data_IF_972099839451
#
_entry.id   IF_972099839451
#
_cell.length_a   1.000
_cell.length_b   1.000
_cell.length_c   1.000
_cell.angle_alpha   90.00
_cell.angle_beta   90.00
_cell.angle_gamma   90.00
#
_symmetry.space_group_name_H-M   'P 1'
#
loop_
_entity.id
_entity.type
_entity.pdbx_description
1 polymer ?
#
# COMPACT_ATOMS: atom_id res chain seq x y z
N UNK A 1 63.43 32.21 -11.32
CA UNK A 1 62.50 31.52 -10.40
C UNK A 1 61.44 32.11 -10.17
N UNK A 2 60.43 31.45 -10.33
CA UNK A 2 59.22 31.85 -9.84
C UNK A 2 58.55 30.97 -10.15
N UNK A 3 57.98 30.60 -8.65
CA UNK A 3 57.46 29.11 -7.87
C UNK A 3 56.07 29.49 -8.25
N UNK A 4 54.95 28.73 -8.75
CA UNK A 4 53.83 28.38 -9.07
C UNK A 4 53.32 27.82 -7.81
N UNK A 5 52.31 28.48 -7.31
CA UNK A 5 51.30 27.38 -5.78
C UNK A 5 50.23 27.15 -6.73
N UNK A 6 50.19 25.92 -7.04
CA UNK A 6 49.15 25.57 -7.37
C UNK A 6 47.68 25.36 -6.28
N UNK A 7 46.83 26.32 -5.88
CA UNK A 7 45.68 26.43 -5.07
C UNK A 7 44.79 24.51 -5.18
N UNK A 8 45.13 23.33 -5.35
CA UNK A 8 44.15 22.08 -4.59
C UNK A 8 42.84 22.89 -4.17
N UNK A 9 41.92 23.08 -4.79
CA UNK A 9 40.49 23.48 -4.75
C UNK A 9 39.98 21.66 -4.29
N UNK A 10 39.66 21.34 -2.88
CA UNK A 10 38.97 19.87 -2.34
C UNK A 10 37.42 20.06 -2.51
N UNK A 11 36.83 19.94 -3.82
CA UNK A 11 35.40 20.03 -3.26
C UNK A 11 34.91 18.53 -2.53
N UNK A 12 34.74 18.98 -1.49
CA UNK A 12 33.83 17.95 -0.50
C UNK A 12 32.11 18.10 -1.06
N UNK A 13 32.00 16.96 -1.91
CA UNK A 13 30.70 17.07 -2.15
C UNK A 13 30.03 16.63 -0.90
N UNK A 14 29.19 16.72 0.04
CA UNK A 14 28.38 16.81 0.78
C UNK A 14 27.17 15.92 0.04
N UNK A 15 26.82 14.79 0.49
CA UNK A 15 26.02 14.03 -0.11
C UNK A 15 25.21 13.47 0.82
N UNK A 16 23.95 14.73 0.90
CA UNK A 16 23.12 14.59 1.79
C UNK A 16 22.24 13.27 2.01
N UNK A 17 22.79 12.20 2.40
CA UNK A 17 22.39 11.26 2.93
C UNK A 17 20.64 11.96 3.36
N UNK A 18 20.02 11.50 2.90
CA UNK A 18 18.48 11.74 4.00
C UNK A 18 17.91 10.42 4.76
N UNK A 19 18.95 10.21 6.13
CA UNK A 19 18.75 9.36 7.26
C UNK A 19 17.09 9.99 7.27
N UNK A 20 16.12 9.37 6.57
CA UNK A 20 14.58 8.86 7.21
C UNK A 20 14.91 7.94 8.76
N UNK A 21 14.57 9.18 9.00
CA UNK A 21 14.48 8.85 11.27
C UNK A 21 13.93 8.36 11.45
N UNK A 22 14.37 6.62 11.68
CA UNK A 22 13.58 5.53 12.50
C UNK A 22 12.60 6.13 13.17
N UNK A 23 10.96 6.24 12.91
CA UNK A 23 10.58 6.77 14.05
C UNK A 23 10.90 5.66 15.52
N UNK A 24 10.39 6.51 16.34
CA UNK A 24 10.76 6.11 17.87
C UNK A 24 9.92 5.13 17.92
N UNK A 25 10.14 3.77 18.31
CA UNK A 25 8.88 2.62 18.69
C UNK A 25 8.10 3.46 19.77
N UNK A 26 7.12 3.87 19.66
CA UNK A 26 5.99 5.00 21.07
C UNK A 26 5.13 2.75 21.36
N UNK A 27 5.74 2.89 22.25
CA UNK A 27 4.98 1.69 23.07
C UNK A 27 3.72 2.14 23.15
N UNK A 28 2.81 1.02 22.87
CA UNK A 28 1.34 1.27 22.86
C UNK A 28 0.99 1.66 23.80
N UNK A 29 0.55 3.14 24.55
CA UNK A 29 0.04 3.24 25.14
C UNK A 29 -1.45 2.14 25.56
N UNK A 30 -1.68 1.92 26.58
CA UNK A 30 -2.69 0.79 26.82
C UNK A 30 -3.86 1.59 27.42
N UNK A 31 -4.51 1.93 26.23
CA UNK A 31 -6.05 2.37 26.31
C UNK A 31 -6.44 1.89 25.43
N UNK A 32 -7.39 0.83 25.04
CA UNK A 32 -8.48 0.78 23.84
C UNK A 32 -9.07 1.64 24.12
N UNK A 33 -9.04 2.71 22.91
CA UNK A 33 -9.94 3.80 23.03
C UNK A 33 -11.67 3.54 23.26
N UNK A 34 -12.28 4.16 23.86
CA UNK A 34 -13.81 4.28 23.91
C UNK A 34 -13.93 3.79 21.99
N UNK A 35 -14.94 3.27 22.14
CA UNK A 35 -15.58 3.18 20.82
C UNK A 35 -16.41 4.68 20.22
N UNK A 36 -15.63 5.45 19.71
CA UNK A 36 -16.30 7.32 19.08
C UNK A 36 -16.58 7.37 18.43
N UNK A 37 -17.31 5.90 17.32
CA UNK A 37 -17.47 5.96 16.22
C UNK A 37 -18.95 6.04 16.28
N UNK A 38 -19.89 7.54 15.80
CA UNK A 38 -21.71 7.28 16.18
C UNK A 38 -22.33 6.37 15.86
N UNK A 39 -22.99 5.97 16.62
CA UNK A 39 -23.90 4.64 16.67
C UNK A 39 -24.66 4.86 15.27
N UNK A 40 -25.14 5.46 14.54
CA UNK A 40 -25.66 5.62 13.38
C UNK A 40 -25.05 5.14 12.10
N UNK A 41 -23.35 5.11 12.03
CA UNK A 41 -22.76 5.26 11.04
C UNK A 41 -22.74 4.12 10.83
N UNK A 42 -23.13 2.80 9.29
CA UNK A 42 -23.30 1.93 8.60
C UNK A 42 -21.84 1.53 8.03
N UNK A 43 -21.16 0.44 8.87
CA UNK A 43 -19.97 0.63 7.86
C UNK A 43 -19.85 -0.94 6.65
N UNK A 44 -19.37 -1.07 5.91
CA UNK A 44 -19.06 -2.15 4.86
C UNK A 44 -19.08 -3.30 6.04
N UNK A 45 -18.65 -4.68 5.77
CA UNK A 45 -18.46 -5.60 6.48
C UNK A 45 -17.03 -5.93 5.83
N UNK A 46 -15.88 -6.32 6.58
CA UNK A 46 -14.50 -6.29 6.78
C UNK A 46 -14.48 -7.90 7.10
N UNK A 47 -13.13 -8.22 6.63
CA UNK A 47 -12.20 -9.63 7.50
C UNK A 47 -11.54 -8.70 8.57
N UNK A 48 -10.88 -9.35 9.94
CA UNK A 48 -10.55 -8.98 10.63
C UNK A 48 -9.25 -8.35 10.29
N UNK A 49 -8.99 -7.32 11.09
CA UNK A 49 -7.77 -6.03 11.15
C UNK A 49 -6.52 -6.64 10.89
N UNK A 50 -5.74 -6.90 9.65
CA UNK A 50 -4.19 -7.74 9.80
C UNK A 50 -3.42 -6.88 10.58
N UNK A 51 -1.93 -7.43 10.90
CA UNK A 51 -0.93 -6.60 11.13
C UNK A 51 0.16 -6.64 10.36
N UNK A 52 0.62 -5.33 9.40
CA UNK A 52 1.37 -5.62 8.92
C UNK A 52 3.14 -5.42 9.45
N UNK A 53 2.92 -5.01 11.10
CA UNK A 53 4.17 -4.45 11.77
C UNK A 53 5.23 -3.53 11.06
N UNK A 54 5.99 -3.42 10.86
CA UNK A 54 6.93 -2.35 10.32
C UNK A 54 7.31 -3.10 8.78
N UNK A 55 6.30 -4.00 8.03
CA UNK A 55 6.78 -4.17 6.81
C UNK A 55 6.45 -2.70 5.70
N UNK A 56 6.64 -3.00 4.83
CA UNK A 56 5.82 -1.60 3.71
C UNK A 56 5.43 -2.10 2.84
N UNK A 57 4.31 -2.84 3.19
CA UNK A 57 3.50 -3.22 2.56
C UNK A 57 1.92 -3.20 2.69
N UNK A 58 1.96 -2.14 2.79
CA UNK A 58 0.85 -1.56 3.25
C UNK A 58 -0.23 -1.17 2.02
N UNK A 59 0.35 -1.19 1.17
CA UNK A 59 -0.03 -1.43 -0.52
C UNK A 59 -1.06 -3.06 -0.88
N UNK A 60 -0.72 -3.91 -0.33
CA UNK A 60 -0.93 -5.38 -0.62
C UNK A 60 -2.09 -5.41 0.39
N UNK A 61 -1.43 -5.27 1.68
CA UNK A 61 -2.88 -4.82 2.79
C UNK A 61 -3.59 -3.98 2.49
N UNK A 62 -3.64 -3.21 2.23
CA UNK A 62 -4.69 -2.25 1.58
C UNK A 62 -5.55 -2.64 0.68
N UNK A 63 -4.80 -3.19 -0.53
CA UNK A 63 -5.58 -3.23 -1.33
C UNK A 63 -6.69 -5.18 -1.30
N UNK A 64 -5.83 -5.80 -0.69
CA UNK A 64 -6.40 -7.04 -0.28
C UNK A 64 -7.57 -6.76 0.33
N UNK A 65 -7.11 -5.90 1.31
CA UNK A 65 -8.49 -5.52 2.49
C UNK A 65 -9.78 -4.86 1.46
N UNK A 66 -9.39 -4.21 0.37
CA UNK A 66 -11.17 -3.94 -0.63
C UNK A 66 -11.43 -4.98 -1.03
N UNK A 67 -10.31 -5.78 -1.59
CA UNK A 67 -10.93 -7.07 -2.07
C UNK A 67 -11.79 -8.00 -1.78
N UNK A 68 -11.44 -8.19 -0.02
CA UNK A 68 -12.08 -9.11 0.96
C UNK A 68 -13.16 -8.35 1.38
N UNK A 69 -13.74 -7.12 1.43
CA UNK A 69 -14.87 -6.47 1.59
C UNK A 69 -15.82 -6.39 0.40
N UNK A 70 -15.21 -6.47 -0.75
CA UNK A 70 -15.79 -6.29 -1.81
C UNK A 70 -16.95 -7.25 -1.72
N UNK A 71 -16.08 -8.89 -1.98
CA UNK A 71 -16.61 -10.57 -1.00
C UNK A 71 -17.79 -10.60 -0.56
N UNK A 72 -17.32 -9.41 0.56
CA UNK A 72 -18.20 -9.81 1.72
C UNK A 72 -19.37 -9.16 1.14
N UNK A 73 -19.62 -7.67 0.46
CA UNK A 73 -20.54 -7.51 0.39
C UNK A 73 -21.36 -8.04 -0.72
N UNK A 74 -20.86 -8.77 -1.14
CA UNK A 74 -21.34 -9.79 -2.84
C UNK A 74 -21.87 -11.09 -1.99
N UNK A 75 -21.68 -11.47 -0.91
CA UNK A 75 -22.09 -13.20 0.43
C UNK A 75 -21.44 -13.69 0.15
N UNK A 76 -19.89 -13.28 -0.13
CA UNK A 76 -18.74 -14.17 -0.18
C UNK A 76 -18.18 -14.09 1.08
N UNK A 77 -17.33 -14.88 1.68
CA UNK A 77 -15.96 -15.11 2.66
C UNK A 77 -14.54 -15.28 2.44
N UNK A 78 -13.98 -14.29 1.64
CA UNK A 78 -12.41 -14.82 1.59
C UNK A 78 -11.47 -14.08 2.52
N UNK A 79 -10.36 -14.51 2.78
CA UNK A 79 -9.15 -13.69 3.86
C UNK A 79 -8.03 -14.62 3.00
N UNK A 80 -7.14 -13.21 2.39
CA UNK A 80 -6.48 -13.41 1.44
C UNK A 80 -4.69 -13.37 2.24
N UNK A 81 -3.99 -14.18 1.70
CA UNK A 81 -2.37 -14.19 2.16
C UNK A 81 -1.37 -13.19 1.86
N UNK A 82 -1.22 -12.17 2.43
CA UNK A 82 0.14 -10.88 2.04
C UNK A 82 1.09 -11.64 2.28
N UNK A 83 1.74 -12.62 2.95
CA UNK A 83 2.87 -12.87 3.17
C UNK A 83 2.77 -13.91 1.30
N UNK A 84 1.76 -14.79 0.78
CA UNK A 84 2.43 -15.16 -0.43
C UNK A 84 3.08 -13.99 -1.04
N UNK A 85 2.04 -12.90 -1.23
CA UNK A 85 2.36 -11.95 -2.10
C UNK A 85 3.70 -11.40 -1.71
N UNK A 86 3.97 -11.34 -0.99
CA UNK A 86 5.17 -10.98 -0.35
C UNK A 86 6.06 -11.97 -0.41
N UNK A 87 6.21 -13.27 -0.79
CA UNK A 87 7.32 -14.69 -0.71
C UNK A 87 7.18 -13.64 -2.57
N UNK A 88 6.34 -13.80 -3.25
CA UNK A 88 6.37 -13.72 -5.34
C UNK A 88 7.34 -12.41 -5.70
N UNK A 89 6.90 -11.11 -4.35
CA UNK A 89 7.81 -10.22 -5.10
C UNK A 89 9.59 -10.57 -4.84
N UNK A 90 9.41 -11.32 -3.82
CA UNK A 90 11.06 -11.30 -3.38
C UNK A 90 11.83 -12.62 -4.23
N UNK A 91 10.87 -12.94 -4.91
CA UNK A 91 11.57 -14.57 -5.87
C UNK A 91 12.18 -13.18 -7.08
N UNK A 92 10.57 -12.38 -7.56
CA UNK A 92 11.06 -11.92 -8.88
C UNK A 92 12.25 -10.47 -8.38
N UNK A 93 12.21 -10.05 -7.20
CA UNK A 93 12.85 -8.65 -7.22
C UNK A 93 14.48 -9.52 -6.42
N UNK A 94 14.37 -10.48 -6.16
CA UNK A 94 15.93 -11.32 -6.62
C UNK A 94 16.93 -11.60 -7.94
N UNK A 95 15.55 -11.88 -8.74
CA UNK A 95 16.00 -12.62 -10.44
C UNK A 95 16.30 -10.54 -10.78
N UNK A 96 15.60 -9.63 -10.49
CA UNK A 96 15.81 -8.32 -11.31
C UNK A 96 17.38 -7.89 -10.57
N UNK A 97 17.19 -8.39 -9.30
CA UNK A 97 18.68 -7.89 -8.54
C UNK A 97 20.07 -8.59 -8.97
N UNK A 98 19.72 -9.96 -9.59
CA UNK A 98 20.97 -10.80 -10.44
C UNK A 98 21.09 -10.56 -11.50
N UNK A 99 20.09 -10.60 -12.49
CA UNK A 99 20.05 -9.48 -13.79
C UNK A 99 20.68 -8.26 -13.74
N UNK A 100 20.53 -7.65 -12.65
CA UNK A 100 21.18 -5.96 -13.03
C UNK A 100 22.45 -6.02 -12.45
N UNK A 101 23.17 -7.30 -11.66
CA UNK A 101 24.45 -7.25 -11.21
C UNK A 101 24.41 -6.13 -9.80
N UNK A 102 23.46 -6.52 -9.03
CA UNK A 102 23.23 -5.56 -8.05
C UNK A 102 22.70 -4.05 -8.31
N UNK A 103 22.21 -3.33 -9.36
CA UNK A 103 22.11 -2.41 -9.16
C UNK A 103 20.80 -1.77 -8.89
N UNK A 104 19.99 -2.41 -8.82
CA UNK A 104 18.28 -2.51 -8.67
C UNK A 104 18.53 -3.43 -7.11
N UNK A 105 18.18 -2.50 -5.82
CA UNK A 105 17.80 -2.43 -4.63
C UNK A 105 16.70 -3.02 -4.32
N UNK A 106 16.67 -4.26 -3.88
CA UNK A 106 15.24 -4.93 -3.47
C UNK A 106 14.78 -4.48 -1.93
N UNK A 107 13.20 -3.67 -2.31
CA UNK A 107 12.41 -3.12 -1.64
C UNK A 107 10.91 -4.04 -1.54
N UNK A 108 10.49 -3.80 -0.71
CA UNK A 108 8.91 -4.21 -0.58
C UNK A 108 7.60 -3.03 -1.18
N UNK A 109 8.33 -2.48 -1.55
CA UNK A 109 7.41 -0.52 -1.68
C UNK A 109 7.14 -0.65 -3.12
N UNK A 110 5.44 -0.14 -2.69
CA UNK A 110 5.05 -0.06 -4.27
C UNK A 110 3.36 0.13 -4.11
N UNK A 111 2.50 -0.03 -5.29
CA UNK A 111 1.51 1.10 -4.84
C UNK A 111 0.43 -0.27 -4.92
N UNK A 112 -0.89 0.26 -4.77
CA UNK A 112 -1.83 -0.91 -4.67
C UNK A 112 -2.11 -1.72 -5.74
N UNK A 113 -1.81 -0.75 -6.99
CA UNK A 113 -2.17 -1.46 -8.20
C UNK A 113 -1.36 -2.67 -8.86
N UNK A 114 0.10 -2.69 -8.20
CA UNK A 114 1.10 -4.33 -8.54
C UNK A 114 0.10 -4.79 -7.48
N UNK A 115 -0.75 -4.95 -6.71
CA UNK A 115 -1.49 -6.31 -6.11
C UNK A 115 -2.16 -6.92 -7.41
N UNK A 116 -2.31 -6.04 -8.03
CA UNK A 116 -3.39 -6.93 -9.61
C UNK A 116 -2.15 -7.91 -10.37
N UNK A 117 -1.33 -7.32 -10.74
CA UNK A 117 -0.14 -7.87 -11.28
C UNK A 117 0.26 -8.91 -10.71
N UNK A 118 1.08 -9.28 -9.26
CA UNK A 118 1.30 -10.00 -8.92
C UNK A 118 -0.03 -11.32 -8.81
N UNK A 119 -1.15 -10.62 -8.37
CA UNK A 119 -2.60 -12.10 -8.27
C UNK A 119 -2.55 -12.24 -9.97
N UNK A 120 -2.71 -11.82 -11.22
CA UNK A 120 -2.49 -11.93 -12.15
C UNK A 120 -1.24 -13.16 -12.91
N UNK A 121 -0.15 -12.76 -12.02
CA UNK A 121 0.88 -13.85 -12.64
C UNK A 121 0.89 -14.94 -12.15
N UNK A 122 1.22 -15.14 -10.33
CA UNK A 122 1.42 -15.43 -9.51
C UNK A 122 -0.21 -16.28 -9.00
N UNK A 123 -1.10 -15.53 -9.03
CA UNK A 123 -2.38 -16.37 -8.50
C UNK A 123 -2.23 -15.37 -7.22
N UNK A 124 -3.19 -16.56 -6.30
CA UNK A 124 -3.36 -15.86 -4.42
C UNK A 124 -3.25 -16.97 -3.45
N UNK A 125 -3.60 -17.02 -2.36
CA UNK A 125 -3.77 -18.09 -1.42
C UNK A 125 -4.70 -17.71 -0.46
N UNK A 126 -5.59 -18.48 0.13
CA UNK A 126 -6.09 -18.14 1.64
C UNK A 126 -5.17 -17.87 2.95
N UNK A 127 -5.43 -16.67 3.36
CA UNK A 127 -4.81 -16.47 4.84
C UNK A 127 -4.72 -17.77 5.73
N UNK A 128 -5.25 -18.92 5.53
CA UNK A 128 -5.29 -19.95 6.65
C UNK A 128 -4.11 -20.79 6.29
N UNK A 129 -3.91 -20.84 4.31
CA UNK A 129 -2.94 -21.93 4.07
C UNK A 129 -2.01 -21.28 3.98
N UNK A 130 -1.82 -19.72 4.49
CA UNK A 130 -0.07 -19.25 4.30
C UNK A 130 -0.25 -17.81 5.08
N UNK A 131 -0.08 -18.26 6.47
CA UNK A 131 -0.60 -16.56 7.39
C UNK A 131 0.23 -15.92 7.30
N UNK A 132 0.61 -14.71 7.71
CA UNK A 132 1.65 -13.61 8.09
C UNK A 132 2.45 -14.02 9.39
N UNK A 133 3.48 -14.43 9.44
CA UNK A 133 4.05 -14.26 10.75
C UNK A 133 4.40 -13.16 10.99
N UNK A 134 3.89 -13.04 12.54
CA UNK A 134 4.45 -11.90 12.98
C UNK A 134 5.55 -11.17 13.52
N UNK A 135 6.77 -10.52 13.50
CA UNK A 135 7.78 -9.93 13.75
C UNK A 135 8.87 -10.27 12.48
N UNK A 136 8.42 -10.41 11.35
CA UNK A 136 8.69 -10.17 10.15
C UNK A 136 9.97 -8.94 10.00
N UNK A 137 10.98 -8.91 9.93
CA UNK A 137 11.31 -7.32 9.19
C UNK A 137 11.93 -7.72 8.24
N UNK A 138 11.00 -6.94 6.74
CA UNK A 138 11.17 -7.01 5.52
C UNK A 138 12.19 -6.47 5.30
N UNK A 139 13.23 -5.64 5.57
CA UNK A 139 14.14 -4.47 5.51
C UNK A 139 15.36 -5.71 5.64
N UNK A 140 15.38 -6.20 6.96
CA UNK A 140 16.45 -7.43 6.94
C UNK A 140 16.34 -8.43 6.28
N UNK A 141 14.97 -8.95 5.94
CA UNK A 141 14.96 -10.15 4.83
C UNK A 141 15.14 -9.48 3.55
N UNK A 142 15.07 -8.43 2.92
CA UNK A 142 15.36 -8.10 1.45
C UNK A 142 17.31 -8.02 1.53
N UNK A 143 17.88 -7.54 2.90
CA UNK A 143 19.02 -7.68 2.67
C UNK A 143 20.21 -9.07 2.55
N UNK A 144 18.99 -10.17 3.14
CA UNK A 144 19.53 -11.05 3.21
C UNK A 144 19.29 -11.81 1.73
N UNK A 145 18.39 -11.82 1.08
CA UNK A 145 17.84 -11.89 -0.46
C UNK A 145 19.21 -11.24 -0.78
N UNK A 146 19.15 -10.10 -0.80
CA UNK A 146 20.60 -9.46 -1.80
C UNK A 146 22.20 -9.82 -1.47
N UNK A 147 22.01 -10.34 -0.45
CA UNK A 147 23.48 -11.30 0.27
C UNK A 147 23.47 -12.51 -0.68
N UNK A 148 22.59 -13.64 -0.62
CA UNK A 148 22.43 -15.00 -1.57
C UNK A 148 22.43 -14.44 -3.12
N UNK A 149 21.95 -13.53 -3.63
CA UNK A 149 22.65 -12.57 -4.59
C UNK A 149 23.99 -12.70 -5.36
N UNK A 150 24.52 -11.33 -4.44
CA UNK A 150 25.94 -11.02 -4.09
C UNK A 150 26.26 -12.64 -4.28
N UNK A 151 26.58 -13.17 -3.70
CA UNK A 151 27.02 -14.58 -3.64
C UNK A 151 27.15 -15.44 -5.40
N UNK A 152 25.70 -15.44 -5.29
CA UNK A 152 25.49 -16.13 -6.33
C UNK A 152 26.37 -15.30 -7.84
N UNK A 153 26.11 -14.11 -7.88
CA UNK A 153 26.59 -13.32 -8.56
C UNK A 153 28.05 -13.44 -8.81
N UNK A 154 28.64 -13.43 -7.35
CA UNK A 154 30.57 -13.58 -7.32
C UNK A 154 30.77 -15.09 -7.88
N UNK A 155 30.09 -16.19 -7.63
CA UNK A 155 30.45 -17.23 -8.21
C UNK A 155 30.08 -17.63 -9.21
N UNK A 156 29.16 -17.19 -10.24
CA UNK A 156 28.77 -16.95 -11.46
C UNK A 156 27.93 -18.56 -11.48
N UNK A 157 26.93 -18.46 -10.41
CA UNK A 157 26.38 -20.16 -9.96
C UNK A 157 24.91 -20.62 -10.65
N UNK A 158 24.60 -19.70 -11.50
CA UNK A 158 23.20 -19.58 -12.31
C UNK A 158 22.08 -19.48 -11.49
N UNK A 159 20.69 -19.34 -11.84
CA UNK A 159 19.70 -19.02 -11.83
C UNK A 159 19.24 -20.47 -10.80
N UNK A 160 19.44 -21.50 -11.33
CA UNK A 160 18.85 -22.83 -10.61
C UNK A 160 19.03 -22.80 -9.43
N UNK A 161 20.48 -22.52 -9.29
CA UNK A 161 21.41 -22.62 -8.00
C UNK A 161 20.85 -21.63 -6.86
N UNK A 162 20.75 -20.04 -7.82
CA UNK A 162 20.12 -19.39 -6.97
C UNK A 162 18.59 -19.36 -6.48
N UNK A 163 17.60 -20.14 -7.39
CA UNK A 163 16.51 -20.19 -6.54
C UNK A 163 15.98 -20.84 -5.73
N UNK A 164 17.04 -22.44 -5.61
CA UNK A 164 17.07 -22.86 -4.44
C UNK A 164 17.92 -22.39 -3.58
N UNK A 165 18.84 -21.67 -2.95
CA UNK A 165 19.61 -21.28 -2.07
C UNK A 165 18.30 -19.76 -1.52
N UNK A 166 17.65 -18.80 -2.75
CA UNK A 166 16.37 -18.11 -2.36
C UNK A 166 15.81 -19.11 -1.85
N UNK A 167 14.73 -19.79 -2.06
CA UNK A 167 13.67 -20.58 -1.29
C UNK A 167 14.03 -21.44 -0.07
N UNK A 168 15.16 -21.95 0.16
CA UNK A 168 15.42 -21.96 1.48
C UNK A 168 15.92 -20.63 2.52
N UNK A 169 16.24 -19.75 2.10
CA UNK A 169 16.13 -18.45 3.10
C UNK A 169 14.44 -18.28 3.17
N UNK A 170 13.73 -18.23 2.16
CA UNK A 170 12.60 -17.67 2.21
C UNK A 170 11.51 -18.43 3.28
N UNK A 171 11.76 -19.69 2.58
CA UNK A 171 11.12 -21.04 3.42
C UNK A 171 11.56 -20.98 4.91
N UNK A 172 12.67 -20.55 5.51
CA UNK A 172 13.19 -20.41 6.98
C UNK A 172 12.46 -18.97 7.66
N UNK A 173 12.33 -18.13 6.63
CA UNK A 173 11.81 -16.51 6.84
C UNK A 173 10.13 -16.42 7.30
N UNK A 174 9.51 -16.75 6.19
CA UNK A 174 8.50 -16.75 5.90
C UNK A 174 7.48 -18.41 5.37
N UNK A 175 7.94 -19.48 5.52
CA UNK A 175 7.54 -21.03 6.13
C UNK A 175 7.38 -21.57 4.56
N UNK A 176 7.23 -22.62 4.68
CA UNK A 176 7.18 -23.45 3.64
C UNK A 176 6.25 -23.26 2.33
N UNK A 177 6.29 -23.22 1.14
CA UNK A 177 5.55 -22.84 0.27
C UNK A 177 4.23 -23.83 0.60
N UNK A 178 2.98 -23.60 0.41
CA UNK A 178 1.62 -24.15 0.56
C UNK A 178 1.29 -25.21 -0.47
N UNK A 179 0.62 -26.31 0.00
CA UNK A 179 0.24 -26.99 -1.45
C UNK A 179 -0.33 -26.17 -2.52
N UNK A 180 -0.01 -26.52 -3.49
CA UNK A 180 -0.27 -25.98 -5.56
C UNK A 180 -1.59 -26.36 -5.34
N UNK A 181 -2.46 -26.31 -4.48
CA UNK A 181 -3.71 -27.09 -4.52
C UNK A 181 -4.72 -26.34 -3.54
N UNK A 182 -6.01 -25.57 -3.08
CA UNK A 182 -6.95 -24.92 -2.91
C UNK A 182 -8.10 -25.60 -2.79
N UNK A 183 -8.63 -26.47 -1.41
CA UNK A 183 -9.90 -26.35 -1.65
C UNK A 183 -10.65 -25.45 -1.14
N UNK A 184 -11.61 -25.00 -1.50
CA UNK A 184 -12.65 -24.06 -0.98
C UNK A 184 -13.68 -24.30 -1.52
N UNK A 185 -14.82 -24.20 -0.70
CA UNK A 185 -16.54 -23.64 -1.18
C UNK A 185 -16.34 -25.25 -2.06
N UNK A 186 -15.64 -26.47 -1.91
CA UNK A 186 -16.19 -27.92 -2.07
C UNK A 186 -15.71 -28.15 -3.72
N UNK A 187 -14.73 -27.37 -4.09
CA UNK A 187 -13.63 -27.38 -5.27
C UNK A 187 -12.38 -27.23 -5.19
N UNK A 188 -11.74 -27.34 -6.22
CA UNK A 188 -10.47 -27.34 -6.20
C UNK A 188 -9.75 -26.31 -7.17
N UNK A 189 -8.84 -25.63 -6.70
CA UNK A 189 -7.95 -24.60 -7.67
C UNK A 189 -6.70 -24.63 -7.67
N UNK A 190 -5.84 -24.11 -8.24
CA UNK A 190 -4.42 -23.76 -8.62
C UNK A 190 -4.55 -22.39 -8.38
N UNK A 191 -3.08 -21.84 -7.84
CA UNK A 191 -3.53 -20.63 -7.05
C UNK A 191 -3.84 -19.24 -7.96
N UNK A 192 -3.63 -19.77 -9.15
CA UNK A 192 -4.15 -18.66 -10.18
C UNK A 192 -5.09 -18.81 -10.61
N UNK A 193 -6.29 -20.01 -10.74
CA UNK A 193 -7.55 -20.28 -10.64
C UNK A 193 -8.51 -19.85 -9.66
N UNK A 194 -7.90 -19.74 -8.20
CA UNK A 194 -8.42 -18.73 -7.25
C UNK A 194 -8.54 -17.52 -7.42
N UNK A 195 -7.08 -17.19 -7.47
CA UNK A 195 -6.86 -15.58 -8.20
C UNK A 195 -7.97 -15.45 -8.54
N UNK A 196 -8.01 -15.59 -10.11
CA UNK A 196 -9.12 -15.45 -11.20
C UNK A 196 -10.42 -15.85 -10.95
N UNK A 197 -11.14 -16.43 -9.57
CA UNK A 197 -12.04 -16.46 -9.33
C UNK A 197 -12.48 -15.19 -8.03
N UNK A 198 -11.40 -14.44 -7.42
CA UNK A 198 -11.67 -13.69 -6.39
C UNK A 198 -11.42 -12.15 -7.39
N UNK A 199 -10.26 -11.87 -7.96
CA UNK A 199 -9.72 -10.72 -8.81
C UNK A 199 -9.73 -10.96 -10.09
N UNK A 200 -10.40 -10.30 -11.11
CA UNK A 200 -9.89 -10.94 -12.43
C UNK A 200 -9.51 -8.84 -12.98
N UNK A 201 -8.59 -8.71 -13.89
CA UNK A 201 -7.69 -7.95 -14.09
C UNK A 201 -8.32 -6.59 -14.37
N UNK A 202 -9.42 -6.24 -15.06
CA UNK A 202 -10.08 -5.02 -15.13
C UNK A 202 -11.09 -5.13 -13.79
N UNK A 203 -10.98 -5.50 -13.07
CA UNK A 203 -12.49 -5.53 -11.96
C UNK A 203 -11.79 -4.42 -10.85
N UNK A 204 -10.30 -3.38 -11.03
CA UNK A 204 -11.07 -2.36 -10.52
C UNK A 204 -10.28 -1.52 -11.25
N UNK A 205 -10.96 0.03 -11.00
CA UNK A 205 -10.63 1.43 -11.45
C UNK A 205 -9.32 2.18 -10.62
N UNK A 206 -8.40 2.30 -11.47
CA UNK A 206 -7.55 3.52 -10.69
C UNK A 206 -7.17 5.04 -11.24
N UNK A 207 -7.69 5.65 -10.01
CA UNK A 207 -7.98 6.87 -9.89
C UNK A 207 -7.13 7.80 -9.33
N UNK A 208 -6.58 8.62 -10.22
CA UNK A 208 -5.94 9.80 -9.04
C UNK A 208 -6.58 11.97 -10.01
N UNK A 209 -6.14 12.88 -9.20
CA UNK A 209 -6.24 13.91 -9.50
C UNK A 209 -5.52 15.28 -9.49
N UNK A 210 -4.25 15.37 -10.60
CA UNK A 210 -3.52 16.21 -10.86
C UNK A 210 -3.60 16.81 -11.99
N UNK A 211 -3.65 18.14 -11.94
CA UNK A 211 -3.69 19.25 -13.58
C UNK A 211 -2.58 19.35 -14.07
N UNK A 212 -1.49 18.44 -14.09
CA UNK A 212 -0.52 18.58 -14.77
C UNK A 212 -0.17 17.28 -15.89
N UNK A 213 -1.18 16.37 -16.13
CA UNK A 213 -1.67 16.06 -17.05
C UNK A 213 -3.45 16.46 -17.57
N UNK A 214 -3.70 15.86 -18.73
CA UNK A 214 -5.28 16.09 -19.07
C UNK A 214 -6.01 15.49 -18.23
N UNK A 215 -7.30 15.94 -17.75
CA UNK A 215 -8.61 14.92 -17.38
C UNK A 215 -9.07 14.39 -17.76
N UNK A 216 -9.61 12.86 -17.65
CA UNK A 216 -10.04 12.25 -18.36
C UNK A 216 -9.38 11.23 -19.35
N UNK A 217 -8.25 11.27 -19.00
CA UNK A 217 -7.16 10.65 -19.81
C UNK A 217 -5.89 9.88 -18.76
N UNK A 218 -5.28 8.47 -18.83
CA UNK A 218 -4.87 7.74 -18.45
C UNK A 218 -3.58 8.34 -18.39
N UNK A 219 -2.31 8.01 -17.38
CA UNK A 219 -1.08 8.60 -17.94
C UNK A 219 -0.63 8.09 -16.21
N UNK A 220 0.36 7.12 -16.84
CA UNK A 220 1.57 6.85 -15.39
C UNK A 220 2.15 8.27 -14.40
N UNK A 221 1.35 7.28 -13.21
CA UNK A 221 1.66 8.84 -12.61
C UNK A 221 2.56 8.42 -11.49
N UNK A 222 3.69 9.53 -11.54
CA UNK A 222 4.65 9.82 -11.06
C UNK A 222 5.51 10.25 -9.68
N UNK A 223 5.04 8.95 -9.30
CA UNK A 223 5.74 8.73 -7.83
C UNK A 223 6.47 7.34 -7.65
N UNK A 224 8.05 7.30 -6.93
CA UNK A 224 8.60 6.49 -6.73
C UNK A 224 8.33 5.05 -6.49
N UNK A 225 6.68 5.06 -6.19
CA UNK A 225 6.63 3.77 -5.54
C UNK A 225 5.73 3.08 -7.03
N UNK A 226 5.33 3.76 -7.88
CA UNK A 226 4.83 3.56 -9.49
C UNK A 226 5.77 2.81 -10.11
N UNK A 227 6.64 1.46 -9.86
CA UNK A 227 7.71 0.97 -10.37
C UNK A 227 7.36 0.06 -11.50
N UNK A 228 5.91 -0.43 -12.06
CA UNK A 228 5.61 -1.13 -12.87
C UNK A 228 4.74 0.16 -14.02
N UNK A 229 5.02 1.23 -13.70
CA UNK A 229 4.35 2.58 -14.75
C UNK A 229 2.71 2.24 -14.81
N UNK A 230 2.07 1.68 -14.23
CA UNK A 230 0.98 1.62 -14.20
C UNK A 230 0.23 3.00 -14.36
N UNK A 231 -1.26 2.86 -15.16
CA UNK A 231 -1.83 4.24 -15.62
C UNK A 231 -3.24 4.44 -14.84
N UNK A 232 -3.76 5.80 -14.33
CA UNK A 232 -4.41 5.49 -13.47
C UNK A 232 -5.31 7.02 -14.27
N UNK A 233 -6.77 7.01 -14.36
CA UNK A 233 -7.44 7.66 -14.92
C UNK A 233 -7.74 8.99 -13.84
N UNK A 234 -7.20 10.49 -14.40
CA UNK A 234 -7.02 11.33 -14.63
C UNK A 234 -8.50 12.41 -14.00
N UNK A 235 -8.96 12.91 -12.50
CA UNK A 235 -10.43 12.98 -12.46
C UNK A 235 -10.19 14.52 -12.00
N UNK A 236 -10.96 15.23 -11.98
CA UNK A 236 -11.27 16.10 -11.34
C UNK A 236 -11.12 15.83 -9.63
N UNK A 237 -10.66 16.45 -8.67
CA UNK A 237 -10.84 16.30 -7.27
C UNK A 237 -12.28 16.29 -6.38
N UNK A 238 -13.04 17.03 -6.72
CA UNK A 238 -14.36 16.77 -6.69
C UNK A 238 -14.91 15.71 -7.27
N UNK A 239 -14.86 15.50 -8.45
CA UNK A 239 -15.46 14.11 -8.87
C UNK A 239 -14.64 12.87 -8.61
N UNK A 240 -13.81 12.83 -7.80
CA UNK A 240 -12.73 11.80 -7.63
C UNK A 240 -13.37 11.45 -5.96
N UNK A 241 -13.99 12.52 -5.16
CA UNK A 241 -14.53 12.51 -3.74
C UNK A 241 -16.32 11.85 -3.74
N UNK A 242 -16.73 12.73 -5.24
CA UNK A 242 -17.76 12.26 -5.44
C UNK A 242 -18.03 10.55 -5.55
N UNK A 243 -17.21 10.18 -6.61
CA UNK A 243 -17.14 8.78 -7.19
C UNK A 243 -16.65 7.86 -5.19
N UNK A 244 -15.77 8.30 -4.69
CA UNK A 244 -15.69 7.69 -3.56
C UNK A 244 -16.79 7.68 -2.13
N UNK A 245 -17.71 8.64 -2.68
CA UNK A 245 -18.68 8.87 -1.65
C UNK A 245 -20.03 7.93 -2.25
N UNK A 246 -19.81 8.12 -3.50
CA UNK A 246 -20.96 7.17 -3.92
C UNK A 246 -20.65 5.58 -3.67
N UNK A 247 -19.29 5.06 -4.37
CA UNK A 247 -18.94 3.97 -3.87
C UNK A 247 -19.52 3.45 -2.36
N UNK A 248 -18.75 3.83 -1.24
CA UNK A 248 -19.10 3.95 0.07
C UNK A 248 -21.15 3.59 0.13
N UNK A 249 -21.54 4.78 -0.24
CA UNK A 249 -22.81 4.51 -0.02
C UNK A 249 -23.43 3.71 -0.49
N UNK A 250 -23.36 3.13 -2.12
CA UNK A 250 -23.60 1.99 -2.46
C UNK A 250 -23.05 0.87 -1.72
N UNK A 251 -22.06 0.80 -0.58
CA UNK A 251 -21.77 -0.68 0.00
C UNK A 251 -20.28 -1.19 -0.37
N UNK A 252 -19.57 -0.47 -1.29
CA UNK A 252 -18.70 -0.53 -2.28
C UNK A 252 -17.56 -0.08 -0.87
N UNK A 253 -16.33 -1.11 -0.65
CA UNK A 253 -15.17 0.03 -0.45
C UNK A 253 -14.49 0.58 -0.86
N UNK A 254 -13.18 1.25 -0.70
CA UNK A 254 -12.56 2.05 -2.01
C UNK A 254 -10.98 1.66 -0.97
N UNK A 255 -9.89 1.42 -1.57
CA UNK A 255 -8.63 1.02 -1.63
C UNK A 255 -8.17 2.92 -1.57
N UNK A 256 -7.16 3.48 -0.30
CA UNK A 256 -7.39 4.40 -0.42
C UNK A 256 -5.35 4.76 -0.32
N UNK A 257 -5.27 5.77 -1.36
CA UNK A 257 -3.69 5.53 -1.65
C UNK A 257 -3.29 6.82 -1.08
N UNK A 258 -1.99 7.84 0.18
CA UNK A 258 -1.93 9.01 0.46
C UNK A 258 -1.07 9.11 1.27
N UNK A 259 -0.77 10.44 2.04
CA UNK A 259 0.30 10.86 2.55
C UNK A 259 -0.58 10.68 4.07
N UNK A 260 0.13 10.03 4.76
CA UNK A 260 0.57 10.47 6.50
C UNK A 260 1.48 10.88 7.22
N UNK A 261 2.03 11.56 6.48
CA UNK A 261 3.34 12.09 7.36
C UNK A 261 2.57 13.41 7.95
N UNK A 262 1.40 13.76 8.08
CA UNK A 262 1.06 15.02 8.57
C UNK A 262 1.24 14.96 9.93
N UNK A 263 1.49 15.74 11.13
CA UNK A 263 1.22 16.07 12.86
C UNK A 263 -0.30 15.59 12.63
N UNK A 264 -1.31 16.24 12.03
CA UNK A 264 -3.06 15.80 12.54
C UNK A 264 -2.94 13.93 12.22
N UNK A 265 -2.43 13.35 11.62
CA UNK A 265 -2.43 11.43 11.36
C UNK A 265 -1.36 11.35 12.54
N UNK A 266 -0.06 11.96 12.71
CA UNK A 266 0.63 11.22 13.91
C UNK A 266 0.09 11.59 15.07
N UNK A 267 -0.62 12.27 15.69
CA UNK A 267 -1.30 12.66 16.72
C UNK A 267 -2.92 12.79 16.79
N UNK A 268 -3.43 11.71 16.52
CA UNK A 268 -4.99 11.86 16.20
C UNK A 268 -6.00 11.85 17.87
N UNK A 269 -6.30 13.62 17.62
CA UNK A 269 -7.33 13.35 18.46
C UNK A 269 -8.54 12.95 18.42
N UNK A 270 -8.70 11.71 19.53
CA UNK A 270 -9.53 10.73 20.00
C UNK A 270 -10.28 9.66 17.76
N UNK A 271 -8.70 9.71 17.15
CA UNK A 271 -9.17 8.88 16.11
C UNK A 271 -9.67 9.64 15.06
N UNK A 272 -9.63 11.59 14.97
CA UNK A 272 -9.85 11.82 13.95
C UNK A 272 -8.83 12.91 13.88
N UNK A 273 -8.58 12.86 12.26
CA UNK A 273 -7.69 13.68 11.82
C UNK A 273 -8.05 14.32 10.49
N UNK A 274 -7.58 15.97 10.77
CA UNK A 274 -7.83 16.56 10.13
C UNK A 274 -6.66 17.37 9.32
N UNK A 275 -6.30 17.99 8.45
CA UNK A 275 -5.36 19.27 7.73
C UNK A 275 -5.84 19.95 8.70
N UNK A 276 -4.40 20.92 8.70
CA UNK A 276 -4.21 22.53 9.48
C UNK A 276 -5.25 23.21 8.57
N UNK A 277 -5.64 24.60 9.50
CA UNK A 277 -5.91 26.11 8.95
C UNK A 277 -5.73 26.35 8.13
N UNK A 278 -4.02 26.05 8.22
CA UNK A 278 -3.10 26.83 6.96
C UNK A 278 -3.11 26.33 5.59
N UNK A 279 -3.60 25.53 5.56
CA UNK A 279 -3.92 24.40 4.40
C UNK A 279 -5.41 25.09 3.37
N UNK A 280 -6.31 25.33 4.33
CA UNK A 280 -7.67 25.68 3.85
C UNK A 280 -7.90 27.07 3.46
N UNK A 281 -8.69 27.29 2.68
CA UNK A 281 -9.47 25.80 1.50
C UNK A 281 -8.57 25.23 0.83
N UNK A 282 -9.34 23.86 0.97
CA UNK A 282 -8.43 23.23 -0.27
C UNK A 282 -9.00 23.33 -1.71
N UNK A 283 -8.46 23.51 -2.53
CA UNK A 283 -8.45 23.22 -3.99
C UNK A 283 -7.94 22.22 -4.82
N UNK A 284 -8.22 22.24 -5.97
CA UNK A 284 -7.44 21.35 -7.54
C UNK A 284 -5.67 22.31 -7.25
N UNK A 285 -5.96 23.49 -7.07
CA UNK A 285 -4.69 24.44 -7.58
C UNK A 285 -3.57 24.21 -5.88
N UNK A 286 -4.65 23.98 -5.09
CA UNK A 286 -3.80 23.62 -3.77
C UNK A 286 -3.26 22.42 -3.46
N UNK A 287 -4.39 21.48 -3.80
CA UNK A 287 -3.49 19.67 -3.86
C UNK A 287 -2.21 19.93 -4.79
N UNK A 288 -2.43 20.32 -6.12
CA UNK A 288 -1.37 20.45 -7.12
C UNK A 288 -0.35 20.52 -6.69
N UNK A 289 -0.23 22.15 -6.17
CA UNK A 289 0.82 22.73 -5.61
C UNK A 289 1.62 21.99 -4.52
N UNK A 290 0.67 21.23 -3.37
CA UNK A 290 1.08 20.43 -2.63
C UNK A 290 2.12 19.02 -2.96
N UNK A 291 1.35 18.68 -4.00
CA UNK A 291 2.45 17.45 -4.74
C UNK A 291 3.55 17.76 -5.32
N UNK A 292 3.74 18.64 -6.08
CA UNK A 292 4.34 19.15 -7.10
C UNK A 292 6.06 19.69 -5.96
N UNK A 293 5.09 20.02 -4.89
CA UNK A 293 6.22 20.59 -3.71
C UNK A 293 6.57 19.57 -2.33
N UNK A 294 6.23 18.24 -3.21
CA UNK A 294 6.43 17.27 -2.40
C UNK A 294 6.24 17.28 -0.80
N UNK A 295 4.96 18.05 -0.48
CA UNK A 295 4.01 18.05 0.79
C UNK A 295 2.91 17.03 1.03
N UNK A 296 2.69 16.83 -0.16
CA UNK A 296 1.62 15.35 -0.27
C UNK A 296 2.31 13.88 -1.24
N UNK A 297 2.79 13.00 -0.74
CA UNK A 297 3.99 12.37 -1.10
C UNK A 297 2.99 11.01 -0.86
N UNK A 298 3.70 9.65 -1.65
CA UNK A 298 2.71 8.33 -1.68
C UNK A 298 3.55 7.70 -0.06
N UNK A 299 2.56 7.60 0.78
CA UNK A 299 3.45 7.24 1.94
C UNK A 299 2.75 5.99 2.31
N UNK A 300 1.38 5.96 2.16
CA UNK A 300 0.72 4.28 3.12
C UNK A 300 -0.45 4.25 2.36
N UNK A 301 -1.87 3.36 2.95
CA UNK A 301 -3.08 2.70 1.79
C UNK A 301 -3.52 2.26 3.09
N UNK A 302 -4.57 2.46 2.92
CA UNK A 302 -5.82 2.10 3.88
C UNK A 302 -7.37 1.80 2.95
N UNK A 303 -8.32 0.97 3.45
CA UNK A 303 -8.87 0.75 3.08
C UNK A 303 -10.12 1.41 3.86
N UNK A 304 -11.31 2.31 3.14
CA UNK A 304 -12.24 3.34 2.83
C UNK A 304 -12.89 2.27 3.38
N UNK A 305 -14.33 2.33 4.09
CA UNK A 305 -15.08 0.76 4.57
C UNK A 305 -16.77 1.86 5.39
N UNK A 306 -16.56 3.32 5.34
CA UNK A 306 -17.84 4.07 5.39
C UNK A 306 -17.66 5.77 5.57
N UNK A 307 -18.85 6.44 5.88
CA UNK A 307 -18.64 7.78 5.69
C UNK A 307 -19.76 8.34 6.76
N UNK A 308 -19.53 9.79 7.66
CA UNK A 308 -20.44 10.17 8.43
C UNK A 308 -19.86 11.45 8.47
N UNK A 309 -21.14 12.13 8.55
CA UNK A 309 -21.12 13.77 9.08
C UNK A 309 -21.04 14.03 10.65
N UNK A 310 -19.88 14.67 10.96
CA UNK A 310 -20.11 15.28 12.64
C UNK A 310 -19.86 17.15 12.42
N UNK A 311 -21.33 17.69 12.88
CA UNK A 311 -21.00 18.88 12.73
C UNK A 311 -21.62 19.25 11.02
N UNK A 312 -20.58 19.99 10.69
CA UNK A 312 -20.54 20.65 9.26
C UNK A 312 -19.32 19.63 8.33
N UNK A 313 -18.62 18.70 9.52
CA UNK A 313 -17.48 18.05 8.59
C UNK A 313 -17.92 16.62 8.40
N UNK A 314 -17.61 16.37 7.10
CA UNK A 314 -17.41 14.71 6.50
C UNK A 314 -16.45 14.06 6.69
N UNK A 315 -16.49 12.67 7.19
CA UNK A 315 -15.59 12.02 8.06
C UNK A 315 -15.64 10.33 7.20
N UNK A 316 -14.58 10.19 6.17
CA UNK A 316 -14.23 8.98 6.61
C UNK A 316 -13.61 8.05 7.38
N UNK A 317 -14.27 6.95 7.30
CA UNK A 317 -13.67 5.76 8.36
C UNK A 317 -13.07 4.92 7.24
N UNK A 318 -11.61 4.71 7.78
CA UNK A 318 -10.40 4.22 7.43
C UNK A 318 -9.80 3.41 8.46
N UNK A 319 -10.23 2.08 7.21
CA UNK A 319 -9.73 0.67 8.16
C UNK A 319 -7.88 0.54 8.13
N UNK A 320 -7.04 0.37 8.77
CA UNK A 320 -5.28 0.70 8.74
C UNK A 320 -5.00 -0.99 9.08
N UNK A 321 -3.86 -1.48 8.71
CA UNK A 321 -3.23 -2.43 8.65
C UNK A 321 -2.09 -2.43 10.12
N UNK A 322 -2.77 -2.44 11.21
CA UNK A 322 -1.25 -1.70 12.15
C UNK A 322 -2.36 -2.64 13.40
N UNK A 323 -2.70 -3.83 13.27
CA UNK A 323 -3.61 -4.41 14.37
C UNK A 323 -5.05 -3.95 14.94
N UNK A 324 -5.36 -4.32 15.52
CA UNK A 324 -6.70 -3.89 16.55
C UNK A 324 -6.48 -2.75 17.67
N UNK A 325 -5.18 -2.77 17.72
CA UNK A 325 -4.75 -2.09 19.25
C UNK A 325 -4.81 -0.93 19.03
N UNK A 326 -4.31 -0.33 17.57
CA UNK A 326 -4.55 0.77 16.98
C UNK A 326 -5.59 1.44 16.61
N UNK A 327 -5.37 2.93 16.81
CA UNK A 327 -6.79 3.84 16.41
C UNK A 327 -8.00 3.33 17.29
N UNK A 328 -8.88 3.26 16.64
CA UNK A 328 -10.10 2.60 17.00
C UNK A 328 -10.39 1.11 16.42
N UNK A 329 -10.04 0.43 17.54
CA UNK A 329 -9.96 -0.75 16.98
C UNK A 329 -9.32 -1.11 15.25
N UNK A 330 -8.53 -0.51 14.74
CA UNK A 330 -7.39 -0.42 13.41
C UNK A 330 -8.32 0.15 12.98
N UNK A 331 -9.00 1.39 13.32
CA UNK A 331 -9.61 2.60 12.59
C UNK A 331 -9.38 3.73 12.60
N UNK A 332 -9.38 4.43 11.91
CA UNK A 332 -9.05 6.32 11.73
C UNK A 332 -10.06 7.05 10.95
N UNK A 333 -10.33 8.32 11.57
CA UNK A 333 -11.63 8.94 10.77
C UNK A 333 -10.38 10.00 9.83
N UNK A 334 -10.74 10.15 8.39
CA UNK A 334 -10.26 11.42 7.79
C UNK A 334 -10.87 12.08 7.39
N UNK A 335 -11.11 13.30 7.70
CA UNK A 335 -11.60 14.47 7.31
C UNK A 335 -11.95 14.60 5.71
N UNK A 336 -13.02 14.89 5.28
CA UNK A 336 -13.10 15.43 3.50
C UNK A 336 -11.98 16.35 2.90
N UNK A 337 -11.48 17.04 3.62
CA UNK A 337 -10.07 18.02 3.24
C UNK A 337 -9.47 17.11 3.75
N UNK A 338 -9.07 16.69 4.54
CA UNK A 338 -7.59 15.57 4.34
C UNK A 338 -7.69 14.85 3.00
N UNK A 339 -8.72 13.77 3.23
CA UNK A 339 -8.72 13.27 1.66
C UNK A 339 -8.79 14.03 0.30
N UNK A 340 -9.26 15.33 0.86
CA UNK A 340 -9.18 16.15 -0.84
C UNK A 340 -7.84 16.55 -1.10
N UNK A 341 -6.70 16.97 0.06
CA UNK A 341 -5.30 17.90 -0.05
C UNK A 341 -4.38 16.24 -0.17
N UNK A 342 -4.10 15.30 0.62
CA UNK A 342 -3.51 13.77 0.49
C UNK A 342 -3.95 12.77 0.01
N UNK A 343 -5.00 12.64 -0.73
CA UNK A 343 -5.37 11.50 -1.81
C UNK A 343 -3.89 11.52 -2.57
N UNK A 344 -3.29 10.11 -3.40
CA UNK A 344 -2.39 10.48 -3.97
C UNK A 344 -3.12 9.38 -5.15
N UNK A 345 -3.71 8.08 -4.89
CA UNK A 345 -4.32 7.75 -5.44
C UNK A 345 -5.84 7.02 -4.65
N UNK A 346 -6.81 6.09 -5.35
CA UNK A 346 -7.72 5.33 -4.54
C UNK A 346 -8.54 4.33 -6.17
N UNK A 347 -8.81 3.03 -5.78
CA UNK A 347 -8.74 2.25 -6.13
C UNK A 347 -10.40 1.42 -5.65
N UNK A 348 -11.21 0.98 -6.61
CA UNK A 348 -12.64 0.71 -6.58
C UNK A 348 -12.84 -0.11 -7.92
N UNK A 349 -13.77 -0.93 -7.23
CA UNK A 349 -14.59 -1.96 -8.35
C UNK A 349 -14.95 -1.27 -9.43
N UNK A 350 -15.18 -1.71 -10.56
CA UNK A 350 -16.09 -1.21 -11.68
C UNK A 350 -17.26 -1.03 -11.35
N UNK A 351 -18.02 -1.62 -10.65
CA UNK A 351 -19.41 -2.12 -10.02
C UNK A 351 -19.16 -0.44 -9.47
N UNK A 352 -18.66 -0.25 -8.61
CA UNK A 352 -18.61 0.89 -7.65
C UNK A 352 -18.29 2.35 -8.97
N UNK A 353 -17.41 2.17 -9.21
CA UNK A 353 -16.83 3.19 -10.17
C UNK A 353 -18.13 3.64 -11.23
N UNK A 354 -19.34 2.84 -11.65
CA UNK A 354 -20.13 3.65 -13.31
C UNK A 354 -21.66 3.11 -11.76
N UNK A 355 -21.70 3.17 -10.71
CA UNK A 355 -22.59 3.36 -9.41
C UNK A 355 -23.71 2.43 -9.73
N UNK A 356 -23.18 0.71 -10.06
CA UNK A 356 -23.96 -0.12 -10.12
C UNK A 356 -24.37 -0.90 -8.53
#
# INVERSE_FOLDING_TARGET
MKRKIIFAILATLFIASCDYKSQPSSQPSEKAGKNNLPAHVKLIGTTPVKDQGQSELCWAYGMLATIESEHIMKGDSINLSVAYIARMMLQEKALEYYFSQGKKPISMRGMSSMLIHYINKYGAEPYDSYEDKKDINYKVLCRKVEQVCNGAIAKGAGIAKLKEELNDLIDSELGYMPAQQIHMLGAEYTPLEFAHSVCYPEEYVALTSFTHHPFREYFSLEVADNQMHDEFLNIPIDELLQHIQQAIENGHPVCWEGDISEPGFQNPKNNYVDITSAERPVTQESRQKAFEQLHTTDDHVMEIIGTFVQGKQRYYVCRNSWGTNWGNQGRIYLSEDYIKLKTIAVYMSEEAYIGK
#
